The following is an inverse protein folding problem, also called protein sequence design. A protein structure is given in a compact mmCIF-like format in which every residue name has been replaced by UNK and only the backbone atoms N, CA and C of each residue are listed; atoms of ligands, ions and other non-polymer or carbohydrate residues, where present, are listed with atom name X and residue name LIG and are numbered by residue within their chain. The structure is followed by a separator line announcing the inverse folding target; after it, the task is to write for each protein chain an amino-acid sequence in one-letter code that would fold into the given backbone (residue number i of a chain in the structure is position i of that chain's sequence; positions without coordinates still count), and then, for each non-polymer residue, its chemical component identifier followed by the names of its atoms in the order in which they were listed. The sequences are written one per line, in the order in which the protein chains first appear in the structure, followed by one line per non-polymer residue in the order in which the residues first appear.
data_IF_630661751980
#
_entry.id   IF_630661751980
#
_cell.length_a   1.000
_cell.length_b   1.000
_cell.length_c   1.000
_cell.angle_alpha   90.00
_cell.angle_beta   90.00
_cell.angle_gamma   90.00
#
_symmetry.space_group_name_H-M   'P 1'
#
loop_
_entity.id
_entity.type
_entity.pdbx_description
1 polymer ?
#
# COMPACT_ATOMS: atom_id res chain seq x y z
N UNK A 1 -0.49 -12.61 -16.53
CA UNK A 1 0.53 -11.28 -15.82
C UNK A 1 0.24 -11.85 -13.67
N UNK A 2 1.35 -11.29 -13.39
CA UNK A 2 1.85 -11.88 -12.02
C UNK A 2 0.77 -11.09 -11.19
N UNK A 3 0.06 -11.04 -10.16
CA UNK A 3 -0.53 -10.53 -9.04
C UNK A 3 -0.07 -10.05 -7.80
N UNK A 4 -0.31 -8.85 -7.59
CA UNK A 4 0.37 -8.27 -6.22
C UNK A 4 -0.63 -7.97 -5.34
N UNK A 5 -0.30 -7.79 -4.08
CA UNK A 5 -1.16 -7.04 -2.84
C UNK A 5 -0.08 -6.54 -2.29
N UNK A 6 -1.00 -5.17 -1.59
CA UNK A 6 -0.31 -4.22 -0.97
C UNK A 6 -0.20 -4.64 0.85
N UNK A 7 0.24 -4.49 1.55
CA UNK A 7 0.42 -4.69 2.86
C UNK A 7 0.59 -3.28 3.61
N UNK A 8 -0.72 -2.70 3.07
CA UNK A 8 -1.05 -1.50 3.77
C UNK A 8 -1.43 -0.86 4.84
N UNK A 9 -2.41 -2.32 5.33
CA UNK A 9 -3.49 -2.68 6.52
C UNK A 9 -2.40 -3.15 7.66
N UNK A 10 -0.96 -3.95 7.41
CA UNK A 10 -0.50 -4.32 8.06
C UNK A 10 0.65 -3.50 8.38
N UNK A 11 1.50 -2.45 7.96
CA UNK A 11 2.29 -1.74 8.20
C UNK A 11 1.57 -0.51 8.77
N UNK A 12 0.13 0.08 8.36
CA UNK A 12 -0.73 1.15 8.95
C UNK A 12 -0.59 0.48 10.33
N UNK A 13 -1.27 -0.64 11.05
CA UNK A 13 -1.54 -1.20 12.59
C UNK A 13 -0.28 -1.55 13.16
N UNK A 14 1.33 -1.90 12.72
CA UNK A 14 2.62 -1.93 13.34
C UNK A 14 2.43 -0.46 14.25
N UNK A 15 2.46 0.69 13.03
CA UNK A 15 2.48 2.20 13.28
C UNK A 15 1.44 2.34 14.08
N UNK A 16 0.39 1.52 14.37
CA UNK A 16 -0.80 2.02 15.07
C UNK A 16 -1.75 3.25 14.12
N UNK A 17 -1.47 3.06 12.89
CA UNK A 17 -2.16 4.79 12.23
C UNK A 17 -3.71 3.64 11.28
N UNK A 18 -4.62 4.51 11.54
CA UNK A 18 -6.04 4.89 10.16
C UNK A 18 -5.43 4.70 9.15
N UNK A 19 -6.02 4.02 8.39
CA UNK A 19 -6.30 4.95 6.62
C UNK A 19 -6.11 6.05 6.36
N UNK A 20 -7.05 6.77 7.48
CA UNK A 20 -6.94 8.16 6.99
C UNK A 20 -5.89 8.51 7.43
N UNK A 21 -5.25 8.30 8.13
CA UNK A 21 -3.90 9.00 8.53
C UNK A 21 -2.63 8.91 7.96
N UNK A 22 -3.03 7.68 7.02
CA UNK A 22 -1.84 6.81 6.37
C UNK A 22 -2.73 7.81 5.10
N UNK A 23 -3.58 8.46 4.38
CA UNK A 23 -3.95 9.18 3.37
C UNK A 23 -3.29 10.42 3.70
N UNK A 24 -3.56 11.02 4.71
CA UNK A 24 -3.18 12.68 5.24
C UNK A 24 -1.56 12.61 4.96
N UNK A 25 -0.61 11.07 5.45
CA UNK A 25 0.68 11.27 6.11
C UNK A 25 1.44 10.98 4.50
N UNK A 26 0.63 10.24 3.45
CA UNK A 26 1.33 9.85 2.30
C UNK A 26 0.66 11.14 0.61
N UNK A 27 -0.13 11.93 1.31
CA UNK A 27 -0.82 12.04 -0.19
C UNK A 27 -1.55 10.99 -1.04
N UNK A 28 -1.62 10.01 -0.54
CA UNK A 28 -2.42 9.22 -1.61
C UNK A 28 -3.67 8.98 -0.88
N UNK A 29 -4.57 9.11 -2.21
CA UNK A 29 -6.06 9.35 -1.80
C UNK A 29 -6.82 8.15 -1.06
N UNK A 30 -7.65 8.68 -0.18
CA UNK A 30 -7.84 7.27 0.73
C UNK A 30 -8.78 6.30 -0.01
N UNK A 31 -9.84 6.81 -1.26
CA UNK A 31 -10.17 5.52 -1.89
C UNK A 31 -9.15 4.73 -2.37
N UNK A 32 -7.86 5.12 -2.85
CA UNK A 32 -7.09 4.63 -3.50
C UNK A 32 -6.69 3.23 -2.57
N UNK A 33 -6.33 3.93 -1.26
CA UNK A 33 -5.76 3.59 -0.14
C UNK A 33 -6.98 2.05 0.36
N UNK A 34 -8.51 2.66 -0.04
CA UNK A 34 -9.14 1.50 0.69
C UNK A 34 -9.42 0.04 -0.81
N UNK A 35 -8.89 1.01 -2.19
CA UNK A 35 -8.49 -0.40 -3.02
C UNK A 35 -7.51 -1.51 -2.55
N UNK A 36 -6.34 -0.43 -2.55
CA UNK A 36 -5.55 -1.66 -2.13
C UNK A 36 -5.18 -1.94 -0.84
N UNK A 37 -5.67 -1.88 0.62
CA UNK A 37 -5.84 -2.95 1.58
C UNK A 37 -7.26 -4.20 1.16
N UNK A 38 -8.52 -3.34 0.63
CA UNK A 38 -9.03 -4.33 -0.15
C UNK A 38 -8.95 -5.71 -1.07
N UNK A 39 -8.01 -5.33 -1.34
CA UNK A 39 -8.00 -6.19 -2.52
C UNK A 39 -7.17 -7.12 -2.48
N UNK A 40 -7.21 -8.73 -2.88
CA UNK A 40 -6.37 -9.60 -2.75
C UNK A 40 -5.47 -10.03 -3.38
N UNK A 41 -5.28 -9.36 -4.63
CA UNK A 41 -4.53 -9.02 -5.60
C UNK A 41 -4.84 -7.88 -6.84
N UNK A 42 -3.61 -7.61 -7.41
CA UNK A 42 -3.82 -6.30 -8.15
C UNK A 42 -2.98 -6.79 -9.44
N UNK A 43 -3.00 -6.40 -10.70
CA UNK A 43 -1.78 -6.68 -11.77
C UNK A 43 -1.44 -5.32 -12.00
N UNK A 44 -1.77 -4.30 -11.78
CA UNK A 44 -1.47 -2.92 -11.99
C UNK A 44 -1.41 -2.24 -10.50
N UNK A 45 -0.58 -1.34 -10.79
CA UNK A 45 -0.24 -0.48 -10.02
C UNK A 45 0.08 0.99 -9.39
N UNK A 46 -0.32 2.16 -9.62
CA UNK A 46 0.66 3.00 -9.72
C UNK A 46 1.57 2.85 -8.95
N UNK A 47 2.86 3.62 -9.24
CA UNK A 47 4.06 3.00 -9.07
C UNK A 47 4.47 4.86 -8.17
N UNK A 48 3.98 5.52 -8.57
CA UNK A 48 3.99 6.49 -7.86
C UNK A 48 3.33 6.65 -5.92
N UNK A 49 2.06 5.78 -6.09
CA UNK A 49 1.47 5.62 -4.94
C UNK A 49 2.29 4.68 -4.38
N UNK A 50 2.88 3.91 -4.66
CA UNK A 50 3.77 2.94 -3.86
C UNK A 50 4.77 3.68 -2.99
N UNK A 51 5.63 4.73 -4.37
CA UNK A 51 6.88 5.31 -3.46
C UNK A 51 6.66 6.24 -2.45
N UNK A 52 5.02 6.92 -2.88
CA UNK A 52 4.85 7.72 -1.44
C UNK A 52 4.47 6.55 -0.28
N UNK A 53 3.78 5.62 -0.24
CA UNK A 53 3.64 4.56 0.94
C UNK A 53 4.78 4.36 1.15
N UNK A 54 5.91 4.02 0.48
CA UNK A 54 7.15 2.96 1.00
C UNK A 54 8.22 4.43 1.99
N UNK A 55 8.02 5.62 1.33
CA UNK A 55 8.43 6.49 1.93
C UNK A 55 7.64 7.17 3.25
N UNK A 56 6.83 6.90 3.24
CA UNK A 56 5.66 7.12 4.44
C UNK A 56 5.88 6.08 5.77
N UNK A 57 6.07 5.04 5.06
CA UNK A 57 6.05 4.01 6.24
C UNK A 57 7.87 3.80 6.61
N UNK A 58 8.35 4.24 5.99
CA UNK A 58 10.06 4.07 5.99
C UNK A 58 10.18 2.91 5.83
N UNK A 59 10.04 2.21 4.50
CA UNK A 59 10.44 0.87 3.88
C UNK A 59 10.51 0.81 2.74
N UNK A 60 11.21 -0.56 2.49
CA UNK A 60 11.43 -0.49 1.01
C UNK A 60 10.36 -0.51 0.10
N UNK A 61 10.20 -0.50 -1.26
CA UNK A 61 8.64 -0.71 -2.06
C UNK A 61 8.85 -2.29 -2.02
N UNK A 62 9.90 -2.96 -2.09
CA UNK A 62 10.11 -4.61 -2.03
C UNK A 62 8.84 -5.22 -0.69
N UNK A 63 9.50 -4.33 0.62
CA UNK A 63 8.57 -4.65 1.31
C UNK A 63 7.21 -4.61 2.04
N UNK A 64 6.59 -3.24 0.89
CA UNK A 64 4.81 -2.95 0.77
C UNK A 64 4.38 -3.83 0.28
N UNK A 65 4.87 -4.71 -1.06
CA UNK A 65 4.49 -5.54 -1.82
C UNK A 65 4.54 -6.69 -1.38
N UNK A 66 3.37 -7.69 -1.93
CA UNK A 66 3.13 -9.34 -2.08
C UNK A 66 3.11 -9.73 -2.71
N UNK A 67 4.37 -10.68 -3.64
CA UNK A 67 3.47 -11.22 -4.73
C UNK A 67 2.47 -12.52 -4.46
N UNK A 68 1.38 -12.58 -4.98
CA UNK A 68 0.38 -13.83 -4.64
C UNK A 68 0.30 -14.21 -6.23
N UNK A 69 0.73 -14.45 -7.24
CA UNK A 69 0.86 -14.91 -8.29
C UNK A 69 1.98 -14.19 -9.43
N UNK A 70 3.02 -15.04 -9.73
CA UNK A 70 3.86 -14.95 -10.82
C UNK A 70 3.42 -14.94 -12.40
#
# INVERSE_FOLDING_TARGET
MGLIRLRVKEFAAEKGWTLKEVSDRSGVIYSTLTTYSRSPGMAMVDFTCLLKLARTFDVMVEDLVEVVKE
#
